data_IF_824635163129
#
_entry.id   IF_824635163129
#
_cell.length_a   1.000
_cell.length_b   1.000
_cell.length_c   1.000
_cell.angle_alpha   90.00
_cell.angle_beta   90.00
_cell.angle_gamma   90.00
#
_symmetry.space_group_name_H-M   'P 1'
#
loop_
_entity.id
_entity.type
_entity.pdbx_description
1 polymer ?
#
# COMPACT_ATOMS: atom_id res chain seq x y z
N UNK A 1 4.52 10.30 17.73
CA UNK A 1 4.08 9.32 17.13
C UNK A 1 5.15 8.27 16.51
N UNK A 2 4.97 7.43 16.82
CA UNK A 2 5.68 6.19 16.10
C UNK A 2 6.13 6.03 14.78
N UNK A 3 6.77 5.88 14.01
CA UNK A 3 7.29 5.51 12.20
C UNK A 3 5.86 4.50 12.01
N UNK A 4 6.17 3.21 12.24
CA UNK A 4 5.42 2.36 12.33
C UNK A 4 3.56 2.41 12.16
N UNK A 5 3.35 3.25 12.83
CA UNK A 5 1.87 3.87 12.85
C UNK A 5 1.49 4.89 11.36
N UNK A 6 2.92 6.14 11.18
CA UNK A 6 2.55 6.80 10.13
C UNK A 6 2.49 5.74 8.97
N UNK A 7 3.30 4.62 8.68
CA UNK A 7 3.37 4.07 7.50
C UNK A 7 2.71 3.14 7.52
N UNK A 8 1.87 2.60 8.80
CA UNK A 8 0.42 1.50 8.38
C UNK A 8 -0.65 2.99 8.16
N UNK A 9 -0.88 3.62 8.70
CA UNK A 9 -2.07 4.51 8.82
C UNK A 9 -2.06 5.48 6.92
N UNK A 10 -1.16 5.49 6.85
CA UNK A 10 -0.74 6.67 5.19
C UNK A 10 -1.28 5.03 3.97
N UNK A 11 -1.11 4.04 4.67
CA UNK A 11 -1.49 2.92 3.37
C UNK A 11 -2.19 2.95 3.72
N UNK A 12 -3.14 2.53 4.61
CA UNK A 12 -4.86 2.45 4.60
C UNK A 12 -5.42 3.34 4.21
N UNK A 13 -4.95 4.58 4.22
CA UNK A 13 -5.57 5.80 4.17
C UNK A 13 -5.25 5.83 2.38
N UNK A 14 -4.33 5.46 1.60
CA UNK A 14 -4.50 5.80 0.30
C UNK A 14 -4.95 4.67 -0.15
N UNK A 15 -5.65 3.14 0.33
CA UNK A 15 -6.41 2.45 -0.21
C UNK A 15 -7.77 2.24 0.34
N UNK A 16 -8.55 3.11 1.06
CA UNK A 16 -9.58 3.29 2.12
C UNK A 16 -9.80 4.52 1.85
N UNK A 17 -9.46 5.74 1.79
CA UNK A 17 -9.90 7.37 1.58
C UNK A 17 -11.13 7.60 0.84
N UNK A 18 -11.51 6.97 0.29
CA UNK A 18 -13.02 7.29 -0.26
C UNK A 18 -14.19 6.82 0.27
N UNK A 19 -13.69 5.90 1.06
CA UNK A 19 -15.03 5.07 2.26
C UNK A 19 -14.91 5.76 3.55
N UNK A 20 -14.49 7.21 3.91
CA UNK A 20 -14.18 8.15 5.03
C UNK A 20 -15.49 9.23 4.38
N UNK A 21 -15.91 9.22 5.60
CA UNK A 21 -16.56 11.02 5.22
C UNK A 21 -15.52 12.10 5.03
N UNK A 22 -16.11 13.14 4.43
CA UNK A 22 -15.50 13.68 3.69
C UNK A 22 -14.41 14.68 5.20
N UNK A 23 -15.31 14.99 6.26
CA UNK A 23 -14.05 15.60 6.89
C UNK A 23 -13.18 14.66 7.55
N UNK A 24 -13.79 13.62 7.92
CA UNK A 24 -12.45 12.32 8.07
C UNK A 24 -11.50 12.48 7.03
N UNK A 25 -11.65 12.09 5.96
CA UNK A 25 -10.67 12.14 5.38
C UNK A 25 -9.96 13.64 4.90
N UNK A 26 -10.22 14.53 5.31
CA UNK A 26 -10.23 15.56 5.27
C UNK A 26 -8.54 15.93 7.00
N UNK A 27 -9.21 15.06 7.80
CA UNK A 27 -8.34 15.78 9.03
C UNK A 27 -7.09 14.86 8.71
N UNK A 28 -7.57 13.39 8.41
CA UNK A 28 -6.95 12.49 8.31
C UNK A 28 -5.22 12.43 7.20
N UNK A 29 -5.96 13.34 6.15
CA UNK A 29 -5.00 14.19 5.31
C UNK A 29 -3.81 15.23 5.81
N UNK A 30 -4.63 15.99 6.26
CA UNK A 30 -3.84 16.86 6.85
C UNK A 30 -2.85 16.59 7.72
N UNK A 31 -3.15 15.67 8.84
CA UNK A 31 -2.18 15.04 9.63
C UNK A 31 -1.10 14.23 9.17
N UNK A 32 -1.76 13.01 8.87
CA UNK A 32 -0.84 12.28 7.96
C UNK A 32 0.11 12.08 6.08
N UNK A 33 -0.58 13.20 5.43
CA UNK A 33 -0.16 13.91 4.57
C UNK A 33 0.50 15.20 4.08
N UNK A 34 -0.20 15.87 4.90
CA UNK A 34 0.42 17.28 5.03
C UNK A 34 1.53 17.70 6.29
N UNK A 35 1.82 16.72 6.99
CA UNK A 35 2.20 16.94 8.47
C UNK A 35 1.84 18.18 9.40
N UNK A 36 0.47 18.32 9.35
CA UNK A 36 0.21 19.21 10.47
C UNK A 36 -0.36 19.23 11.54
N UNK A 37 -0.40 19.26 12.83
CA UNK A 37 -0.02 19.07 14.09
C UNK A 37 -1.90 19.43 13.77
N UNK A 38 -2.33 18.56 15.01
CA UNK A 38 -3.53 18.64 15.94
C UNK A 38 -3.90 20.22 15.90
N UNK A 39 -3.04 21.45 16.46
CA UNK A 39 -3.63 22.54 16.60
C UNK A 39 -3.61 23.36 15.26
N UNK A 40 -2.77 23.22 14.33
CA UNK A 40 -3.02 23.90 13.19
C UNK A 40 -4.21 23.64 12.54
N UNK A 41 -4.70 22.19 12.45
CA UNK A 41 -6.14 21.60 11.88
C UNK A 41 -7.32 21.95 12.68
N UNK A 42 -6.95 22.16 14.22
CA UNK A 42 -7.88 22.74 14.96
C UNK A 42 -8.18 24.54 14.74
N UNK A 43 -7.32 25.04 14.88
CA UNK A 43 -7.76 26.48 14.05
C UNK A 43 -7.48 26.68 12.56
N UNK A 44 -7.26 25.66 10.81
CA UNK A 44 -7.83 25.64 10.24
C UNK A 44 -9.23 25.13 9.73
N UNK A 45 -9.85 24.41 11.03
CA UNK A 45 -11.06 23.84 10.26
C UNK A 45 -12.28 24.22 11.55
N UNK A 46 -11.60 24.86 12.19
CA UNK A 46 -12.72 26.25 13.61
C UNK A 46 -13.01 24.47 14.41
N UNK A 47 -12.20 23.55 14.47
CA UNK A 47 -13.04 22.55 15.68
C UNK A 47 -12.00 22.57 17.00
N UNK A 48 -12.60 22.24 17.73
CA UNK A 48 -11.37 21.96 19.09
C UNK A 48 -10.59 20.87 18.69
N UNK A 49 -9.09 21.41 19.56
CA UNK A 49 -8.11 20.10 19.29
C UNK A 49 -8.40 18.54 20.08
N UNK A 50 -9.06 18.39 20.78
CA UNK A 50 -10.18 17.49 20.98
C UNK A 50 -10.69 16.75 20.42
N UNK A 51 -11.84 17.59 19.68
CA UNK A 51 -12.79 16.82 18.48
C UNK A 51 -11.52 16.33 17.10
N UNK A 52 -10.64 17.13 16.79
CA UNK A 52 -9.67 16.41 16.16
C UNK A 52 -8.94 15.56 16.36
N UNK A 53 -8.24 14.74 17.28
CA UNK A 53 -7.83 14.25 18.14
C UNK A 53 -9.13 12.63 17.89
N UNK A 54 -10.31 13.21 18.08
CA UNK A 54 -11.14 12.00 18.75
C UNK A 54 -11.96 11.47 17.08
N UNK A 55 -11.60 12.82 16.05
CA UNK A 55 -12.21 12.31 14.75
C UNK A 55 -11.01 11.40 14.22
N UNK A 56 -9.67 11.98 14.00
CA UNK A 56 -8.35 10.86 13.81
C UNK A 56 -8.42 9.13 14.75
N UNK A 57 -8.61 9.40 15.71
CA UNK A 57 -8.41 8.43 16.46
C UNK A 57 -9.21 7.00 15.62
N UNK A 58 -10.75 7.76 15.55
CA UNK A 58 -12.25 6.70 14.86
C UNK A 58 -11.33 7.07 13.63
N UNK A 59 -11.20 7.56 12.65
CA UNK A 59 -10.76 7.36 11.16
C UNK A 59 -9.83 6.61 11.34
N UNK A 60 -8.86 6.25 12.17
CA UNK A 60 -7.91 5.20 12.13
C UNK A 60 -8.28 3.78 12.26
N UNK A 61 -9.05 3.40 13.32
CA UNK A 61 -10.19 2.58 13.90
C UNK A 61 -10.57 1.96 12.40
N UNK A 62 -11.74 2.96 11.84
CA UNK A 62 -12.91 2.51 10.53
C UNK A 62 -11.54 1.64 9.35
N UNK A 63 -10.03 2.84 9.02
CA UNK A 63 -9.65 2.48 8.44
C UNK A 63 -8.52 0.72 8.70
N UNK A 64 -8.32 0.47 9.54
CA UNK A 64 -8.09 -0.83 10.09
C UNK A 64 -9.14 -1.99 10.06
N UNK A 65 -10.48 -1.65 10.35
CA UNK A 65 -11.54 -2.06 10.33
C UNK A 65 -11.83 -2.60 9.20
N UNK A 66 -11.87 -1.81 8.01
CA UNK A 66 -11.63 -2.08 6.35
C UNK A 66 -10.77 -3.28 5.72
N UNK A 67 -9.02 -2.73 6.27
CA UNK A 67 -8.46 -4.00 6.22
C UNK A 67 -8.50 -5.22 6.72
N UNK A 68 -9.20 -5.12 7.96
CA UNK A 68 -9.54 -6.55 8.25
C UNK A 68 -10.58 -7.51 7.87
N UNK A 69 -11.18 -6.11 7.03
CA UNK A 69 -12.58 -7.17 6.19
C UNK A 69 -12.51 -7.36 4.52
N UNK A 70 -11.12 -6.62 4.05
CA UNK A 70 -11.14 -6.48 2.31
C UNK A 70 -9.99 -6.96 2.52
N UNK A 71 -9.05 -6.55 3.40
CA UNK A 71 -7.62 -7.03 2.79
C UNK A 71 -6.97 -6.30 1.56
N UNK A 72 -7.25 -5.14 1.53
CA UNK A 72 -6.91 -4.56 0.40
C UNK A 72 -5.35 -4.05 0.10
N UNK A 73 -4.52 -3.91 1.36
CA UNK A 73 -3.50 -3.43 1.41
C UNK A 73 -2.61 -4.87 1.47
N UNK A 74 -2.72 -5.75 2.11
CA UNK A 74 -2.03 -7.52 1.93
C UNK A 74 -2.05 -7.47 0.79
N UNK A 75 -3.69 -7.56 -0.10
CA UNK A 75 -3.65 -8.00 -1.60
C UNK A 75 -2.43 -7.52 -2.29
N UNK A 76 -2.44 -6.04 -2.02
CA UNK A 76 -1.51 -4.94 -3.00
C UNK A 76 -0.67 -5.64 -3.10
N UNK A 77 0.16 -5.59 -1.70
CA UNK A 77 1.90 -6.27 -1.21
C UNK A 77 1.92 -7.51 -1.58
N UNK A 78 1.45 -8.15 -1.78
CA UNK A 78 1.77 -9.59 -2.28
C UNK A 78 1.66 -9.51 -3.90
N UNK A 79 0.48 -8.59 -4.58
CA UNK A 79 0.85 -8.46 -5.94
C UNK A 79 2.00 -8.08 -6.46
N UNK A 80 1.99 -6.75 -5.74
CA UNK A 80 3.64 -5.81 -5.81
C UNK A 80 4.69 -6.82 -5.75
N UNK A 81 4.86 -7.77 -4.91
CA UNK A 81 5.98 -9.05 -4.18
C UNK A 81 5.85 -10.18 -6.02
N UNK A 82 4.82 -10.62 -6.28
CA UNK A 82 4.88 -11.43 -7.57
C UNK A 82 5.18 -10.98 -8.58
N UNK A 83 5.10 -9.75 -8.65
CA UNK A 83 5.52 -8.88 -9.69
C UNK A 83 7.42 -8.25 -9.93
N UNK A 84 7.31 -8.20 -8.90
CA UNK A 84 9.12 -7.83 -8.18
C UNK A 84 9.57 -9.16 -9.11
N UNK A 85 8.83 -10.49 -8.37
CA UNK A 85 9.89 -11.87 -8.48
C UNK A 85 9.86 -11.98 -10.22
N UNK A 86 8.52 -11.86 -11.33
CA UNK A 86 8.47 -11.80 -12.62
C UNK A 86 9.49 -11.46 -13.10
N UNK A 87 9.94 -9.75 -12.88
CA UNK A 87 11.01 -9.03 -13.18
C UNK A 87 12.13 -9.24 -12.63
N UNK A 88 12.62 -9.99 -11.74
CA UNK A 88 13.75 -10.22 -11.73
C UNK A 88 14.33 -11.52 -12.23
N UNK A 89 13.07 -12.38 -12.72
CA UNK A 89 13.13 -13.70 -13.52
C UNK A 89 13.60 -13.42 -15.20
N UNK A 90 12.80 -11.97 -15.55
CA UNK A 90 13.18 -11.59 -16.63
C UNK A 90 14.13 -10.95 -17.26
N UNK A 91 14.88 -10.23 -15.78
CA UNK A 91 16.23 -9.54 -16.17
C UNK A 91 17.12 -10.82 -15.77
N UNK A 92 16.79 -12.11 -15.27
CA UNK A 92 17.50 -13.25 -15.28
C UNK A 92 17.56 -13.67 -16.83
N UNK A 93 16.78 -14.06 -17.06
CA UNK A 93 16.77 -14.86 -18.72
C UNK A 93 17.59 -13.76 -19.73
N UNK A 94 17.39 -12.32 -19.54
CA UNK A 94 18.37 -11.33 -20.37
C UNK A 94 19.51 -11.51 -20.36
N UNK A 95 19.87 -11.59 -19.27
CA UNK A 95 21.29 -11.98 -19.14
C UNK A 95 22.20 -12.96 -19.35
N UNK A 96 21.03 -14.32 -19.47
CA UNK A 96 21.78 -15.22 -20.25
C UNK A 96 21.58 -15.51 -21.27
N UNK A 97 20.68 -15.29 -21.88
CA UNK A 97 20.44 -14.77 -23.67
C UNK A 97 21.47 -14.06 -24.36
N UNK A 98 22.36 -12.85 -23.53
CA UNK A 98 23.27 -12.16 -23.92
C UNK A 98 25.20 -13.19 -23.78
N UNK A 99 25.04 -14.20 -23.00
CA UNK A 99 25.91 -14.67 -22.65
C UNK A 99 26.09 -16.34 -23.19
N UNK A 100 25.14 -16.99 -23.83
CA UNK A 100 24.73 -18.08 -23.74
C UNK A 100 24.16 -18.55 -25.21
N UNK A 101 24.24 -18.91 -26.33
CA UNK A 101 23.67 -19.43 -27.90
C UNK A 101 23.22 -20.82 -27.50
N UNK A 102 22.73 -21.09 -26.54
CA UNK A 102 21.86 -22.57 -25.97
C UNK A 102 20.95 -21.69 -24.84
N UNK A 103 19.82 -22.45 -25.61
CA UNK A 103 18.67 -21.62 -24.76
C UNK A 103 17.66 -22.75 -23.80
N UNK A 104 18.21 -23.83 -23.77
CA UNK A 104 17.50 -25.26 -23.35
C UNK A 104 17.37 -24.47 -21.42
N UNK A 105 18.22 -24.10 -21.11
CA UNK A 105 18.35 -23.57 -19.95
C UNK A 105 17.46 -22.85 -19.65
N UNK A 106 16.69 -21.92 -20.63
CA UNK A 106 15.62 -20.81 -20.35
C UNK A 106 13.84 -21.03 -20.46
N UNK A 107 14.50 -22.57 -20.46
CA UNK A 107 12.78 -23.29 -20.30
C UNK A 107 11.99 -23.09 -18.98
N UNK A 108 13.31 -23.78 -18.02
CA UNK A 108 12.73 -24.13 -16.68
C UNK A 108 12.38 -22.44 -16.24
N UNK A 109 13.19 -21.36 -16.59
CA UNK A 109 13.08 -19.97 -16.16
C UNK A 109 11.47 -19.44 -16.87
N UNK A 110 11.38 -19.82 -18.08
CA UNK A 110 10.00 -18.97 -18.20
C UNK A 110 8.77 -19.83 -17.65
N UNK A 111 8.58 -21.21 -17.55
CA UNK A 111 7.81 -21.98 -16.95
C UNK A 111 7.53 -21.36 -15.46
N UNK A 112 8.49 -21.23 -14.92
CA UNK A 112 8.62 -20.23 -13.43
C UNK A 112 7.72 -18.87 -13.71
N UNK A 113 7.86 -18.31 -14.70
CA UNK A 113 7.55 -16.69 -15.03
C UNK A 113 5.69 -16.80 -15.02
N UNK A 114 5.17 -18.44 -15.68
CA UNK A 114 3.80 -18.59 -16.32
C UNK A 114 3.86 -19.04 -14.96
N UNK A 115 3.90 -19.76 -14.43
CA UNK A 115 3.14 -19.84 -12.30
C UNK A 115 3.00 -19.09 -12.06
N UNK A 116 3.99 -18.08 -11.78
CA UNK A 116 4.03 -16.78 -10.90
C UNK A 116 3.05 -15.81 -11.61
N UNK A 117 3.14 -15.74 -12.77
CA UNK A 117 1.43 -15.15 -13.75
C UNK A 117 0.45 -15.81 -13.17
N UNK A 118 0.72 -17.40 -13.08
CA UNK A 118 -0.94 -18.13 -12.72
C UNK A 118 -1.37 -17.41 -11.80
N UNK A 119 -0.39 -17.23 -10.69
CA UNK A 119 -1.14 -17.09 -9.16
C UNK A 119 -1.35 -15.28 -9.44
N UNK A 120 -1.40 -14.57 -10.05
CA UNK A 120 -1.51 -13.23 -10.12
C UNK A 120 -3.07 -13.37 -10.37
N UNK A 121 -3.37 -14.48 -11.68
CA UNK A 121 -4.86 -13.85 -12.04
C UNK A 121 -5.70 -15.43 -11.51
N UNK A 122 -5.68 -15.79 -10.09
CA UNK A 122 -6.24 -15.64 -9.39
C UNK A 122 -7.02 -15.29 -8.10
#
# INVERSE_FOLDING_TARGET
MNLEKLVEIGLLFEQYKMLLTDKQREIVSLYYNEDYSLGEISENLSVSRQGIYDTLKRSEKILKDYEAKLGLVKKSKEREKITQDIYNKVVDIKQDLLQNRDCANLIPKVENIEDLCREMLK
#
